data_IF_912648548428
#
_entry.id   IF_912648548428
#
_cell.length_a   1.000
_cell.length_b   1.000
_cell.length_c   1.000
_cell.angle_alpha   90.00
_cell.angle_beta   90.00
_cell.angle_gamma   90.00
#
_symmetry.space_group_name_H-M   'P 1'
#
loop_
_entity.id
_entity.type
_entity.pdbx_description
1 polymer ?
#
# COMPACT_ATOMS: atom_id res chain seq x y z
N UNK A 1 10.51 -4.14 28.06
CA UNK A 1 9.86 -2.82 27.41
C UNK A 1 9.95 -3.75 25.66
N UNK A 2 8.90 -3.36 25.03
CA UNK A 2 8.80 -3.72 23.79
C UNK A 2 9.50 -3.08 22.57
N UNK A 3 10.10 -3.68 22.14
CA UNK A 3 10.51 -2.33 20.80
C UNK A 3 9.45 -2.57 19.94
N UNK A 4 8.69 -1.53 19.99
CA UNK A 4 7.74 -1.48 18.82
C UNK A 4 8.33 -1.27 17.40
N UNK A 5 8.45 -1.96 17.00
CA UNK A 5 8.82 -1.78 15.67
C UNK A 5 8.23 -0.66 14.92
N UNK A 6 9.60 -0.19 14.36
CA UNK A 6 8.85 1.43 13.63
C UNK A 6 8.30 1.36 12.28
N UNK A 7 6.96 1.40 11.91
CA UNK A 7 6.51 1.71 10.72
C UNK A 7 7.18 2.16 9.47
N UNK A 8 7.82 1.42 8.73
CA UNK A 8 8.70 2.15 7.73
C UNK A 8 8.33 2.19 6.26
N UNK A 9 9.22 2.82 5.61
CA UNK A 9 8.83 3.17 3.52
C UNK A 9 8.19 1.54 3.26
N UNK A 10 9.48 0.43 4.25
CA UNK A 10 9.21 -0.96 3.46
C UNK A 10 8.50 -1.37 3.71
N UNK A 11 7.66 -1.11 4.93
CA UNK A 11 6.63 -1.85 5.55
C UNK A 11 5.17 -1.08 5.06
N UNK A 12 4.85 -0.06 4.27
CA UNK A 12 4.71 0.66 3.93
C UNK A 12 3.95 -0.08 2.43
N UNK A 13 4.94 -0.06 1.66
CA UNK A 13 4.93 -1.18 -0.04
C UNK A 13 4.65 -2.65 0.64
N UNK A 14 4.72 -3.42 1.29
CA UNK A 14 4.46 -4.29 1.52
C UNK A 14 3.04 -4.35 1.92
N UNK A 15 2.90 -3.35 2.79
CA UNK A 15 1.17 -3.60 2.92
C UNK A 15 0.12 -2.74 1.55
N UNK A 16 0.77 -1.96 0.99
CA UNK A 16 0.49 -1.76 -0.67
C UNK A 16 -0.06 -2.68 -1.52
N UNK A 17 1.28 -3.77 -1.47
CA UNK A 17 1.26 -4.85 -2.00
C UNK A 17 0.53 -6.11 -1.75
N UNK A 18 0.15 -6.24 -0.82
CA UNK A 18 -1.02 -7.01 -0.23
C UNK A 18 -2.22 -6.58 -0.45
N UNK A 19 -2.65 -5.18 -0.57
CA UNK A 19 -3.88 -4.56 -1.06
C UNK A 19 -4.10 -5.05 -2.47
N UNK A 20 -3.41 -4.97 -3.38
CA UNK A 20 -3.47 -5.51 -4.80
C UNK A 20 -2.88 -6.93 -5.36
N UNK A 21 -2.88 -7.55 -4.35
CA UNK A 21 -2.36 -9.03 -4.15
C UNK A 21 -4.28 -10.09 -4.06
N UNK A 22 -4.34 -9.39 -2.79
CA UNK A 22 -5.37 -9.93 -2.29
C UNK A 22 -7.12 -10.05 -3.26
N UNK A 23 -7.16 -8.98 -4.05
CA UNK A 23 -8.13 -8.95 -4.82
C UNK A 23 -7.46 -8.21 -6.57
N UNK A 24 -7.11 -9.44 -6.86
CA UNK A 24 -6.66 -9.22 -8.58
C UNK A 24 -7.74 -8.38 -9.37
N UNK A 25 -8.72 -8.05 -9.04
CA UNK A 25 -9.62 -6.80 -9.51
C UNK A 25 -9.49 -5.72 -8.74
N UNK A 26 -8.59 -5.80 -7.61
CA UNK A 26 -8.14 -4.39 -6.46
C UNK A 26 -8.21 -3.18 -7.81
N UNK A 27 -9.53 -1.90 -7.89
CA UNK A 27 -9.20 -1.01 -8.08
C UNK A 27 -9.14 0.10 -7.60
N UNK A 28 -8.32 1.60 -7.73
CA UNK A 28 -9.04 2.46 -6.77
C UNK A 28 -10.09 2.85 -6.94
N UNK A 29 -10.88 3.75 -6.04
CA UNK A 29 -11.81 4.42 -5.60
C UNK A 29 -11.38 5.37 -4.74
N UNK A 30 -12.40 6.24 -4.66
CA UNK A 30 -12.31 7.30 -3.42
C UNK A 30 -12.26 7.09 -2.18
N UNK A 31 -12.45 5.68 -1.67
CA UNK A 31 -12.70 5.60 -0.15
C UNK A 31 -11.36 4.45 0.13
N UNK A 32 -10.60 3.98 -0.88
CA UNK A 32 -9.49 3.04 -0.79
C UNK A 32 -8.34 4.19 -0.86
N UNK A 33 -8.56 5.10 -2.18
CA UNK A 33 -7.67 6.63 -2.01
C UNK A 33 -7.25 6.76 -0.27
N UNK A 34 -8.57 7.21 -0.03
CA UNK A 34 -8.36 7.60 1.58
C UNK A 34 -7.75 6.76 2.22
N UNK A 35 -7.71 5.40 2.21
CA UNK A 35 -6.88 4.70 3.16
C UNK A 35 -6.02 4.04 3.05
N UNK A 36 -5.33 4.59 1.50
CA UNK A 36 -3.52 4.38 1.04
C UNK A 36 -3.13 5.12 1.91
N UNK A 37 -4.30 6.84 2.03
CA UNK A 37 -3.38 7.98 2.20
C UNK A 37 -3.13 7.82 3.87
N UNK A 38 -4.17 7.68 4.52
CA UNK A 38 -4.17 7.83 5.82
C UNK A 38 -3.09 6.33 6.44
N UNK A 39 -3.20 5.48 5.45
CA UNK A 39 -1.77 4.28 5.67
C UNK A 39 -0.74 4.94 5.84
N UNK A 40 -0.36 5.75 5.00
CA UNK A 40 0.55 6.55 4.27
C UNK A 40 1.16 7.22 5.35
N UNK A 41 0.62 7.98 6.06
CA UNK A 41 0.66 9.32 7.13
C UNK A 41 1.39 8.37 8.44
N UNK A 42 1.24 6.97 8.34
CA UNK A 42 1.75 6.00 9.64
C UNK A 42 2.84 5.88 9.78
N UNK A 43 3.71 6.15 8.33
CA UNK A 43 4.93 5.64 8.58
C UNK A 43 5.76 6.57 9.10
N UNK A 44 6.66 5.85 9.82
CA UNK A 44 7.95 6.52 11.17
C UNK A 44 8.97 7.03 10.53
N UNK A 45 9.19 7.22 9.79
CA UNK A 45 10.24 8.24 9.04
C UNK A 45 10.22 9.23 7.60
N UNK A 46 11.24 9.51 7.03
CA UNK A 46 11.46 10.42 5.67
C UNK A 46 10.82 9.77 5.22
N UNK A 47 9.73 9.99 4.10
CA UNK A 47 9.15 9.28 2.84
C UNK A 47 10.15 9.29 2.07
N UNK A 48 10.29 8.11 1.38
CA UNK A 48 11.41 7.55 0.25
C UNK A 48 10.37 8.22 -1.19
N UNK A 49 11.11 7.84 -2.71
CA UNK A 49 10.58 8.86 -3.45
C UNK A 49 9.17 8.49 -4.00
N UNK A 50 9.22 6.70 -3.81
CA UNK A 50 7.59 6.30 -4.12
C UNK A 50 6.58 6.45 -3.39
N UNK A 51 6.96 6.75 -2.16
CA UNK A 51 6.50 7.26 -0.80
C UNK A 51 5.51 8.72 -1.49
N UNK A 52 7.03 9.43 -1.95
CA UNK A 52 6.47 10.68 -2.16
C UNK A 52 5.33 10.52 -3.29
N UNK A 53 6.14 10.17 -4.39
CA UNK A 53 5.23 9.57 -5.49
C UNK A 53 3.87 9.50 -5.64
N UNK A 54 3.39 8.19 -4.84
CA UNK A 54 2.42 8.00 -4.48
C UNK A 54 1.14 8.77 -3.92
N UNK A 55 2.01 9.65 -2.80
CA UNK A 55 1.30 10.81 -2.44
C UNK A 55 0.50 12.07 -3.19
N UNK A 56 1.34 12.21 -4.26
CA UNK A 56 1.12 13.15 -4.88
C UNK A 56 -0.03 12.72 -6.28
N UNK A 57 0.50 11.42 -6.48
CA UNK A 57 -0.26 10.76 -7.70
C UNK A 57 -2.53 10.52 -6.97
N UNK A 58 -1.95 9.87 -5.90
CA UNK A 58 -3.20 9.82 -5.09
C UNK A 58 -4.11 11.22 -4.49
N UNK A 59 -3.22 12.29 -4.50
CA UNK A 59 -4.01 13.46 -3.98
C UNK A 59 -4.65 14.33 -5.61
N UNK A 60 -3.89 14.00 -6.75
CA UNK A 60 -4.53 14.44 -7.62
C UNK A 60 -5.61 13.73 -8.22
N UNK A 61 -5.94 12.37 -8.16
CA UNK A 61 -7.60 11.57 -8.09
C UNK A 61 -8.38 11.60 -6.97
N UNK A 62 -8.11 12.92 -6.03
CA UNK A 62 -9.27 13.21 -4.80
C UNK A 62 -10.05 14.14 -5.92
N UNK A 63 -9.22 15.15 -6.79
CA UNK A 63 -9.91 15.53 -7.36
C UNK A 63 -10.97 15.71 -8.62
N UNK A 64 -11.02 14.16 -9.26
CA UNK A 64 -10.90 14.28 -10.10
C UNK A 64 -12.59 13.22 -9.94
N UNK A 65 -13.49 13.26 -11.16
CA UNK A 65 -14.85 12.81 -10.81
C UNK A 65 -14.62 11.41 -10.48
N UNK A 66 -15.50 10.48 -10.43
CA UNK A 66 -15.61 9.14 -10.67
C UNK A 66 -15.49 8.66 -12.90
N UNK A 67 -14.16 8.60 -12.99
CA UNK A 67 -13.53 8.13 -14.23
C UNK A 67 -13.15 6.86 -14.09
N UNK A 68 -13.80 6.03 -14.03
CA UNK A 68 -13.23 4.50 -14.22
C UNK A 68 -12.18 4.01 -14.89
N UNK A 69 -11.95 4.76 -15.89
CA UNK A 69 -10.67 4.68 -16.99
C UNK A 69 -9.53 4.93 -16.26
N UNK A 70 -10.16 6.39 -16.20
CA UNK A 70 -8.48 6.97 -15.73
C UNK A 70 -8.23 6.54 -14.03
N UNK A 71 -9.06 6.16 -13.30
CA UNK A 71 -8.68 5.54 -12.13
C UNK A 71 -8.09 4.03 -12.42
N UNK A 72 -8.53 3.19 -13.58
CA UNK A 72 -7.80 1.87 -13.68
C UNK A 72 -6.62 1.99 -14.31
N UNK A 73 -6.57 3.14 -15.28
CA UNK A 73 -4.94 3.76 -15.71
C UNK A 73 -3.95 4.01 -14.34
N UNK A 74 -4.27 4.24 -13.64
CA UNK A 74 -3.48 5.12 -12.06
C UNK A 74 -3.22 3.87 -11.02
N UNK A 75 -4.28 3.01 -11.25
CA UNK A 75 -3.93 1.27 -10.26
C UNK A 75 -2.97 0.52 -11.07
N UNK A 76 -3.09 0.97 -12.54
CA UNK A 76 -1.86 -0.04 -13.01
C UNK A 76 -0.64 0.24 -12.85
N UNK A 77 -0.37 1.60 -13.03
CA UNK A 77 0.77 2.76 -12.96
C UNK A 77 1.28 2.07 -11.42
N UNK A 78 0.91 2.42 -11.08
CA UNK A 78 0.95 2.00 -8.98
C UNK A 78 1.66 0.67 -8.81
N UNK A 79 0.85 -0.33 -9.34
CA UNK A 79 0.99 -1.86 -9.37
C UNK A 79 2.58 -2.33 -9.85
N UNK A 80 2.65 -1.41 -10.95
CA UNK A 80 4.01 -1.61 -12.00
C UNK A 80 5.34 -0.55 -11.43
N UNK A 81 5.07 -0.06 -10.69
CA UNK A 81 6.11 0.91 -9.70
C UNK A 81 6.07 -0.04 -8.65
N UNK A 82 5.17 -0.55 -8.19
CA UNK A 82 5.56 -0.94 -6.99
C UNK A 82 6.16 -2.48 -7.23
N UNK A 83 6.06 -3.23 -8.25
CA UNK A 83 6.82 -4.33 -8.80
C UNK A 83 7.90 -3.98 -9.05
N UNK A 84 8.33 -2.87 -10.09
CA UNK A 84 9.92 -2.35 -10.11
C UNK A 84 10.56 -1.82 -8.81
N UNK A 85 10.17 -1.74 -7.89
CA UNK A 85 10.67 -1.38 -5.94
C UNK A 85 11.05 -2.86 -5.61
N UNK A 86 10.05 -3.44 -5.43
CA UNK A 86 10.26 -5.07 -5.48
C UNK A 86 11.49 -5.76 -6.19
N UNK A 87 11.46 -5.65 -7.32
CA UNK A 87 12.64 -6.44 -7.97
C UNK A 87 13.71 -5.78 -8.08
N UNK A 88 13.74 -4.38 -7.53
CA UNK A 88 15.49 -3.89 -7.66
C UNK A 88 15.74 -3.26 -6.18
N UNK A 89 14.45 -2.96 -5.22
CA UNK A 89 15.21 -3.15 -3.82
C UNK A 89 14.56 -3.71 -2.90
N UNK A 90 13.46 -4.23 -2.69
CA UNK A 90 12.80 -5.10 -1.69
C UNK A 90 12.84 -6.88 -2.29
N UNK A 91 14.09 -7.30 -1.97
CA UNK A 91 14.22 -8.78 -2.51
C UNK A 91 13.35 -9.80 -2.23
N UNK A 92 12.90 -10.03 -3.61
CA UNK A 92 11.85 -11.34 -3.98
C UNK A 92 12.44 -12.83 -3.27
N UNK A 93 13.30 -12.55 -2.77
CA UNK A 93 13.66 -13.80 -1.90
C UNK A 93 13.45 -13.86 -0.58
N UNK A 94 12.51 -13.42 0.17
CA UNK A 94 11.67 -13.38 1.41
C UNK A 94 10.37 -13.81 1.08
N UNK A 95 10.26 -15.67 1.61
CA UNK A 95 9.24 -15.74 2.59
C UNK A 95 8.59 -15.23 3.44
N UNK A 96 7.72 -14.47 3.19
CA UNK A 96 6.70 -13.48 4.00
C UNK A 96 6.36 -14.92 5.11
N UNK A 97 6.46 -14.84 6.30
CA UNK A 97 5.86 -15.83 7.46
C UNK A 97 4.10 -15.51 7.37
N UNK A 98 4.00 -14.09 7.13
CA UNK A 98 2.28 -13.83 6.88
C UNK A 98 1.71 -14.56 5.72
N UNK A 99 0.67 -15.06 5.92
CA UNK A 99 -0.20 -15.32 4.82
C UNK A 99 -0.86 -14.13 4.47
N UNK A 100 -1.50 -14.65 3.05
CA UNK A 100 -2.43 -13.79 2.42
C UNK A 100 -4.06 -13.50 3.10
N UNK A 101 -4.11 -14.28 4.19
CA UNK A 101 -5.53 -13.91 5.15
C UNK A 101 -4.58 -13.11 5.87
N UNK A 102 -3.46 -13.16 6.81
CA UNK A 102 -3.00 -12.29 8.02
C UNK A 102 -3.45 -10.77 7.03
N UNK A 103 -2.52 -11.06 6.00
CA UNK A 103 -2.05 -9.49 4.89
C UNK A 103 -3.58 -8.81 4.75
N UNK A 104 -4.86 -9.54 4.96
CA UNK A 104 -6.15 -9.18 4.40
C UNK A 104 -7.07 -8.88 5.96
N UNK A 105 -6.43 -9.50 7.04
CA UNK A 105 -7.23 -8.59 8.45
C UNK A 105 -6.44 -7.42 8.56
N UNK A 106 -4.89 -7.20 8.22
CA UNK A 106 -5.02 -6.28 8.86
C UNK A 106 -5.49 -4.93 7.75
N UNK A 107 -5.11 -5.50 7.02
CA UNK A 107 -6.17 -4.51 5.62
C UNK A 107 -8.03 -3.73 5.45
N UNK A 108 -8.40 -5.19 6.24
CA UNK A 108 -9.85 -5.06 6.84
C UNK A 108 -9.64 -4.56 8.08
N UNK A 109 -8.97 -4.10 8.59
CA UNK A 109 -9.07 -2.89 10.03
C UNK A 109 -8.92 -3.92 11.26
N UNK A 110 -8.98 -5.47 10.97
CA UNK A 110 -9.51 -6.34 11.82
C UNK A 110 -8.27 -6.74 12.86
N UNK A 111 -7.46 -6.09 13.10
CA UNK A 111 -6.04 -6.13 13.78
C UNK A 111 -6.04 -5.42 14.70
N UNK A 112 -7.40 -5.82 16.24
CA UNK A 112 -6.71 -5.34 17.05
C UNK A 112 -7.50 -6.31 18.43
N UNK A 113 -6.29 -7.17 18.71
CA UNK A 113 -6.05 -8.00 20.39
C UNK A 113 -5.45 -9.10 20.07
N UNK A 114 -4.76 -9.28 20.88
CA UNK A 114 -4.19 -9.60 21.86
C UNK A 114 -3.26 -11.29 21.18
N UNK A 115 -1.95 -11.09 20.87
CA UNK A 115 -0.74 -11.96 22.02
C UNK A 115 0.38 -11.23 22.34
#
# INVERSE_FOLDING_TARGET
MSNASLFKNQDFCYWLQGYFEIDENAFLDQIKISLILDKLQTVSEPWGDFNRWLNEELHLLTHIKEDSELMAEHTLSIKQNLAVLFEHVIDDSYDTPYTKEHLKSVHDGLNDSDE
#
